data_IF_844744376899
#
_entry.id   IF_844744376899
#
_cell.length_a   1.000
_cell.length_b   1.000
_cell.length_c   1.000
_cell.angle_alpha   90.00
_cell.angle_beta   90.00
_cell.angle_gamma   90.00
#
_symmetry.space_group_name_H-M   'P 1'
#
loop_
_entity.id
_entity.type
_entity.pdbx_description
1 polymer ?
#
# COMPACT_ATOMS: atom_id res chain seq x y z
N UNK A 1 -22.69 14.11 2.79
CA UNK A 1 -22.39 12.30 2.99
C UNK A 1 -21.35 12.15 2.11
N UNK A 2 -19.72 11.83 2.44
CA UNK A 2 -18.51 11.38 2.03
C UNK A 2 -18.41 9.69 2.37
N UNK A 3 -18.21 8.78 1.21
CA UNK A 3 -17.61 7.26 1.26
C UNK A 3 -16.04 7.46 1.59
N UNK A 4 -15.36 7.09 2.30
CA UNK A 4 -13.85 7.09 2.44
C UNK A 4 -13.01 5.37 2.41
N UNK A 5 -12.58 5.32 1.64
CA UNK A 5 -12.27 3.69 1.49
C UNK A 5 -10.93 3.46 1.88
N UNK A 6 -10.93 2.75 2.81
CA UNK A 6 -9.60 1.84 3.90
C UNK A 6 -8.99 0.91 3.46
N UNK A 7 -7.78 0.73 3.58
CA UNK A 7 -7.07 -0.86 3.31
C UNK A 7 -6.58 -1.07 5.40
N UNK A 8 -7.04 -1.66 6.18
CA UNK A 8 -6.41 -2.04 7.86
C UNK A 8 -5.46 -1.83 7.66
N UNK A 9 -4.29 -1.21 7.56
CA UNK A 9 -3.21 -0.91 7.80
C UNK A 9 -2.91 0.38 8.65
N UNK A 10 -1.49 0.25 9.40
CA UNK A 10 -0.88 1.37 9.69
C UNK A 10 -1.25 2.38 9.14
N UNK A 11 -0.55 2.81 7.97
CA UNK A 11 -1.01 4.14 6.89
C UNK A 11 -1.81 4.64 6.91
N UNK A 12 -2.75 4.05 7.27
CA UNK A 12 -4.37 4.55 7.00
C UNK A 12 -5.05 5.25 8.48
N UNK A 13 -3.89 5.29 9.33
CA UNK A 13 -4.26 5.60 10.78
C UNK A 13 -4.81 7.41 10.85
N UNK A 14 -4.49 8.45 10.20
CA UNK A 14 -5.09 9.44 9.97
C UNK A 14 -6.67 8.90 9.62
N UNK A 15 -6.99 9.03 8.47
CA UNK A 15 -8.17 8.63 8.08
C UNK A 15 -9.20 7.94 9.09
N UNK A 16 -8.69 6.91 9.82
CA UNK A 16 -9.42 6.06 10.43
C UNK A 16 -9.52 7.09 11.70
N UNK A 17 -8.36 7.71 11.82
CA UNK A 17 -8.85 8.23 13.20
C UNK A 17 -9.42 9.71 13.22
N UNK A 18 -9.43 10.15 12.65
CA UNK A 18 -10.06 11.53 11.96
C UNK A 18 -11.66 11.19 12.24
N UNK A 19 -12.05 9.83 12.67
CA UNK A 19 -13.74 9.67 12.70
C UNK A 19 -13.99 9.72 14.62
N UNK A 20 -13.25 8.81 15.18
CA UNK A 20 -13.81 8.86 16.75
C UNK A 20 -12.96 9.92 17.55
N UNK A 21 -12.03 10.73 16.48
CA UNK A 21 -11.21 12.16 17.21
C UNK A 21 -12.99 13.26 16.79
N UNK A 22 -13.73 13.04 15.84
CA UNK A 22 -14.49 14.02 15.27
C UNK A 22 -14.41 15.12 15.10
N UNK A 23 -12.75 14.91 13.97
CA UNK A 23 -12.40 15.69 13.36
C UNK A 23 -13.38 16.11 11.95
N UNK A 24 -14.06 14.62 11.27
CA UNK A 24 -14.99 14.95 10.03
C UNK A 24 -15.89 15.93 10.38
N UNK A 25 -17.18 15.57 11.77
CA UNK A 25 -17.80 16.29 11.79
C UNK A 25 -17.48 18.05 12.64
N UNK A 26 -16.26 18.15 13.11
CA UNK A 26 -15.84 19.38 13.38
C UNK A 26 -15.64 20.60 11.75
N UNK A 27 -15.43 19.46 11.16
CA UNK A 27 -15.29 20.26 9.72
C UNK A 27 -16.87 19.98 8.73
N UNK A 28 -17.95 19.83 9.62
CA UNK A 28 -19.17 19.48 9.08
C UNK A 28 -19.27 18.81 7.88
N UNK A 29 -18.59 17.76 8.04
CA UNK A 29 -18.77 16.55 7.16
C UNK A 29 -18.93 14.99 7.91
N UNK A 30 -20.71 14.30 6.93
CA UNK A 30 -20.87 13.32 7.47
C UNK A 30 -20.35 12.13 6.51
N UNK A 31 -18.97 11.77 7.21
CA UNK A 31 -18.13 10.69 6.44
C UNK A 31 -18.01 9.58 7.23
N UNK A 32 -18.54 8.30 6.55
CA UNK A 32 -18.45 6.91 6.57
C UNK A 32 -17.04 6.34 6.22
N UNK A 33 -16.02 5.88 7.02
CA UNK A 33 -15.03 5.45 6.69
C UNK A 33 -14.92 3.89 6.04
N UNK A 34 -14.97 3.12 5.16
CA UNK A 34 -15.34 1.85 4.64
C UNK A 34 -14.19 1.34 4.48
N UNK A 35 -13.96 0.21 5.62
CA UNK A 35 -12.94 -0.96 5.49
C UNK A 35 -12.58 -1.71 4.02
N UNK A 36 -12.13 -1.78 3.57
CA UNK A 36 -11.66 -2.33 1.98
C UNK A 36 -10.75 -4.04 2.07
N UNK A 37 -11.30 -4.67 1.11
CA UNK A 37 -10.38 -5.88 1.55
C UNK A 37 -8.51 -6.06 1.01
N UNK A 38 -8.49 -5.07 -0.05
CA UNK A 38 -7.02 -4.91 -0.86
C UNK A 38 -7.52 -3.81 -1.90
N UNK A 39 -6.39 -3.47 -2.11
CA UNK A 39 -6.07 -2.04 -3.22
C UNK A 39 -6.90 -2.30 -4.39
N UNK A 40 -6.44 -3.68 -5.04
CA UNK A 40 -7.86 -3.73 -6.04
C UNK A 40 -9.35 -3.65 -5.96
N UNK A 41 -9.70 -3.74 -4.87
CA UNK A 41 -10.87 -3.47 -4.47
C UNK A 41 -11.77 -2.05 -4.48
N UNK A 42 -10.05 -1.40 -3.44
CA UNK A 42 -10.10 0.07 -3.25
C UNK A 42 -10.60 1.00 -4.93
N UNK A 43 -9.67 0.24 -5.78
CA UNK A 43 -9.38 0.96 -6.97
C UNK A 43 -10.53 0.83 -7.48
N UNK A 44 -11.02 -0.16 -7.75
CA UNK A 44 -12.49 -0.36 -8.61
C UNK A 44 -13.61 -0.10 -7.90
N UNK A 45 -13.73 0.14 -6.61
CA UNK A 45 -15.01 1.27 -5.67
C UNK A 45 -14.99 2.42 -6.24
N UNK A 46 -13.69 2.70 -6.23
CA UNK A 46 -13.25 4.28 -6.55
C UNK A 46 -13.54 4.88 -7.79
N UNK A 47 -13.12 4.00 -9.07
CA UNK A 47 -13.64 4.17 -10.01
C UNK A 47 -14.83 4.06 -10.63
N UNK A 48 -15.70 3.13 -9.83
CA UNK A 48 -17.16 3.17 -9.58
C UNK A 48 -17.68 3.75 -9.14
N UNK A 49 -17.88 5.29 -8.51
CA UNK A 49 -17.92 5.97 -7.69
C UNK A 49 -18.20 5.85 -6.10
N UNK A 50 -18.40 4.58 -5.95
CA UNK A 50 -18.54 4.05 -5.12
C UNK A 50 -17.56 4.71 -3.65
N UNK A 51 -16.66 5.02 -3.82
CA UNK A 51 -15.37 6.37 -3.00
C UNK A 51 -15.42 7.38 -3.11
N UNK A 52 -16.18 8.18 -2.58
CA UNK A 52 -15.48 9.74 -2.88
C UNK A 52 -14.11 10.33 -2.83
N UNK A 53 -13.26 9.17 -1.43
CA UNK A 53 -11.88 9.15 -1.57
C UNK A 53 -11.41 8.35 -0.80
N UNK A 54 -9.95 7.70 -1.33
CA UNK A 54 -9.50 6.65 -1.04
C UNK A 54 -8.01 6.39 -0.50
N UNK A 55 -7.88 6.03 0.82
CA UNK A 55 -6.61 5.02 1.08
C UNK A 55 -5.76 4.95 -0.33
N UNK A 56 -4.69 4.95 -0.67
CA UNK A 56 -4.00 4.08 -1.87
C UNK A 56 -2.80 4.30 -1.80
N UNK A 57 -2.38 2.96 -2.18
CA UNK A 57 -0.42 2.67 -2.17
C UNK A 57 0.14 4.07 -3.20
N UNK A 58 1.07 4.86 -3.10
CA UNK A 58 1.61 6.09 -3.71
C UNK A 58 1.48 6.46 -5.05
N UNK A 59 1.64 4.87 -5.58
CA UNK A 59 1.96 4.85 -7.06
C UNK A 59 0.22 4.64 -7.86
N UNK A 60 -0.22 4.34 -7.03
CA UNK A 60 -1.87 4.25 -7.55
C UNK A 60 -2.44 5.11 -8.20
N UNK A 61 -2.68 6.25 -7.82
CA UNK A 61 -3.63 7.61 -8.61
C UNK A 61 -2.69 7.80 -9.81
N UNK A 62 -1.36 7.79 -10.02
CA UNK A 62 -0.81 7.92 -11.13
C UNK A 62 -1.11 7.04 -11.81
N UNK A 63 -1.18 5.26 -11.87
CA UNK A 63 -1.56 4.50 -12.45
C UNK A 63 -2.69 5.26 -12.65
N UNK A 64 -3.78 5.19 -12.35
CA UNK A 64 -5.58 5.08 -12.73
C UNK A 64 -5.79 6.07 -13.46
N UNK A 65 -4.74 7.50 -13.32
CA UNK A 65 -4.81 8.78 -14.23
C UNK A 65 -4.06 8.49 -16.03
N UNK A 66 -3.19 7.22 -16.01
CA UNK A 66 -2.37 6.86 -16.78
C UNK A 66 -3.32 5.97 -17.86
N UNK A 67 -4.81 5.41 -17.17
CA UNK A 67 -5.14 4.27 -17.44
C UNK A 67 -3.89 2.53 -17.30
N UNK A 68 -3.30 2.47 -16.53
CA UNK A 68 -2.38 1.33 -16.68
C UNK A 68 -3.31 0.48 -15.50
N UNK A 69 -3.53 -0.54 -15.72
CA UNK A 69 -4.52 -1.75 -15.34
C UNK A 69 -5.67 -1.39 -14.92
N UNK A 70 -6.13 -0.08 -15.69
CA UNK A 70 -7.86 -0.18 -14.87
C UNK A 70 -8.26 1.03 -16.70
N UNK A 71 -9.08 1.67 -16.41
CA UNK A 71 -10.07 2.40 -17.40
C UNK A 71 -9.21 4.06 -16.90
N UNK A 72 -8.72 4.69 -17.81
CA UNK A 72 -8.56 6.03 -17.60
C UNK A 72 -9.39 7.03 -16.47
N UNK A 73 -8.64 7.58 -15.07
CA UNK A 73 -9.45 8.34 -14.87
C UNK A 73 -8.35 9.45 -14.04
N UNK A 74 -9.09 10.47 -14.09
CA UNK A 74 -7.78 11.83 -13.44
C UNK A 74 -8.08 11.72 -12.02
N UNK A 75 -7.13 11.52 -10.94
CA UNK A 75 -6.86 11.59 -9.58
C UNK A 75 -5.95 12.41 -9.42
N UNK A 76 -6.21 12.63 -7.83
CA UNK A 76 -5.35 13.80 -7.22
C UNK A 76 -4.44 13.14 -6.05
N UNK A 77 -3.13 13.15 -5.17
CA UNK A 77 -3.15 12.79 -4.34
C UNK A 77 -2.58 14.35 -3.28
N UNK A 78 -3.22 14.61 -2.71
CA UNK A 78 -3.30 16.08 -1.54
C UNK A 78 -2.32 15.71 -1.00
N UNK A 79 -2.04 14.43 0.02
CA UNK A 79 -1.36 14.43 0.93
C UNK A 79 -0.31 12.90 0.35
N UNK A 80 0.63 12.69 1.35
CA UNK A 80 1.24 11.78 1.32
C UNK A 80 1.23 10.79 2.99
N UNK A 81 0.94 9.58 3.46
CA UNK A 81 -0.02 9.44 4.63
C UNK A 81 1.29 8.97 5.39
N UNK A 82 1.70 8.63 5.00
CA UNK A 82 3.16 7.79 5.51
C UNK A 82 4.65 7.77 4.27
N UNK A 83 5.71 7.62 5.06
CA UNK A 83 7.04 7.36 4.10
C UNK A 83 7.94 5.89 4.99
N UNK A 84 8.18 5.56 4.25
CA UNK A 84 9.52 4.37 5.06
C UNK A 84 9.03 3.25 5.17
N UNK A 85 7.29 2.85 5.25
CA UNK A 85 6.52 1.92 5.90
C UNK A 85 6.80 0.48 5.51
N UNK A 86 7.47 -0.08 4.74
CA UNK A 86 7.73 -1.52 4.46
C UNK A 86 9.22 -1.69 4.97
N UNK A 87 9.01 -3.38 4.83
CA UNK A 87 10.14 -4.06 4.54
C UNK A 87 10.20 -5.04 3.77
N UNK A 88 11.44 -5.92 3.34
CA UNK A 88 11.58 -6.99 2.94
C UNK A 88 11.56 -8.19 4.03
N UNK A 89 10.70 -9.01 4.27
CA UNK A 89 10.58 -10.61 4.84
C UNK A 89 10.76 -11.46 4.19
N UNK A 90 11.75 -12.35 4.53
CA UNK A 90 12.10 -13.64 4.37
C UNK A 90 11.65 -14.48 5.24
N UNK A 91 11.10 -16.01 4.78
CA UNK A 91 10.88 -17.50 5.59
C UNK A 91 12.19 -17.23 6.33
N UNK A 92 12.13 -17.69 7.35
CA UNK A 92 13.09 -18.25 7.98
C UNK A 92 13.86 -19.63 7.87
N UNK A 93 13.29 -20.11 6.44
CA UNK A 93 14.26 -20.87 6.03
C UNK A 93 15.01 -20.61 4.89
N UNK A 94 15.65 -19.10 4.82
CA UNK A 94 16.52 -18.53 3.60
C UNK A 94 17.26 -17.87 5.00
N UNK A 95 17.36 -17.84 5.91
CA UNK A 95 18.56 -17.34 6.73
C UNK A 95 19.89 -17.51 6.05
N UNK A 96 20.08 -18.59 5.65
CA UNK A 96 21.53 -18.29 4.92
C UNK A 96 21.81 -18.18 3.81
N UNK A 97 20.42 -17.55 3.06
CA UNK A 97 20.25 -16.59 1.96
C UNK A 97 19.70 -15.22 1.49
N UNK A 98 21.21 -14.94 2.96
CA UNK A 98 20.89 -12.76 2.68
C UNK A 98 21.00 -12.57 1.78
N UNK A 99 22.50 -12.89 0.59
CA UNK A 99 22.77 -12.06 -0.34
C UNK A 99 21.50 -12.54 -1.47
N UNK A 100 20.59 -11.41 -2.09
CA UNK A 100 20.00 -11.46 -3.11
C UNK A 100 20.28 -11.89 -4.40
N UNK A 101 21.37 -12.24 -4.64
CA UNK A 101 22.08 -13.15 -5.59
C UNK A 101 21.74 -14.73 -5.66
N UNK A 102 20.87 -15.14 -4.73
CA UNK A 102 20.68 -16.26 -3.99
C UNK A 102 19.50 -16.57 -4.31
N UNK A 103 18.54 -15.11 -4.62
CA UNK A 103 17.10 -15.26 -4.82
C UNK A 103 16.43 -15.76 -5.72
N UNK A 104 17.00 -16.32 -6.52
CA UNK A 104 17.05 -16.78 -8.23
C UNK A 104 15.74 -18.20 -7.94
N UNK A 105 14.61 -17.70 -8.70
CA UNK A 105 13.44 -19.16 -8.30
C UNK A 105 12.32 -18.32 -7.52
N UNK A 106 12.98 -17.62 -6.65
CA UNK A 106 11.74 -17.64 -5.09
C UNK A 106 10.58 -16.62 -5.45
N UNK A 107 9.97 -16.80 -4.91
CA UNK A 107 8.25 -16.08 -5.09
C UNK A 107 8.03 -15.21 -4.04
N UNK A 108 8.21 -14.24 -4.19
CA UNK A 108 7.35 -12.44 -3.85
C UNK A 108 6.05 -12.47 -3.71
N UNK A 109 5.81 -11.88 -2.37
CA UNK A 109 4.59 -11.03 -2.36
C UNK A 109 4.58 -10.09 -2.37
N UNK A 110 3.57 -9.14 -2.91
CA UNK A 110 3.53 -7.56 -2.86
C UNK A 110 2.24 -7.29 -2.90
N UNK A 111 2.00 -6.00 -2.19
CA UNK A 111 0.12 -5.69 -2.10
C UNK A 111 -0.59 -5.57 -3.17
N UNK A 112 -0.07 -4.96 -4.29
CA UNK A 112 -0.21 -4.47 -5.61
C UNK A 112 0.55 -4.38 -6.50
N UNK A 113 0.09 -4.67 -7.92
CA UNK A 113 1.11 -4.40 -8.92
C UNK A 113 1.93 -3.34 -9.28
N UNK A 114 1.02 -1.83 -8.64
CA UNK A 114 1.26 -0.88 -8.46
C UNK A 114 1.54 0.00 -7.13
N UNK A 115 2.43 -0.52 -6.35
CA UNK A 115 2.87 -0.35 -5.13
C UNK A 115 4.18 -0.03 -5.37
N UNK A 116 4.57 0.99 -3.83
CA UNK A 116 6.23 1.11 -4.22
C UNK A 116 6.66 -0.14 -3.87
N UNK A 117 6.10 -1.36 -2.81
CA UNK A 117 6.64 -2.47 -2.49
C UNK A 117 7.23 -3.09 -3.38
N UNK A 118 6.11 -2.86 -4.65
CA UNK A 118 6.61 -3.72 -6.06
C UNK A 118 7.80 -3.28 -6.52
N UNK A 119 7.89 -1.96 -6.99
CA UNK A 119 8.48 -1.30 -7.49
C UNK A 119 10.32 -0.81 -6.84
N UNK A 120 10.32 -1.41 -5.63
CA UNK A 120 11.10 -1.59 -4.40
C UNK A 120 12.21 -2.64 -4.59
N UNK A 121 11.02 -3.93 -4.41
CA UNK A 121 11.39 -5.19 -4.90
C UNK A 121 12.50 -5.24 -5.85
N UNK A 122 11.57 -5.08 -7.06
CA UNK A 122 12.19 -4.57 -8.21
C UNK A 122 13.71 -4.12 -8.69
N UNK A 123 13.71 -2.97 -8.15
CA UNK A 123 14.37 -2.35 -8.19
C UNK A 123 15.85 -2.76 -7.34
N UNK A 124 15.53 -3.45 -5.90
CA UNK A 124 16.51 -3.99 -5.06
C UNK A 124 17.45 -4.87 -6.17
N UNK A 125 16.49 -5.65 -6.38
CA UNK A 125 16.63 -7.18 -6.83
C UNK A 125 17.67 -7.13 -8.11
N UNK A 126 17.26 -6.37 -9.03
CA UNK A 126 18.17 -5.42 -9.97
C UNK A 126 19.17 -4.95 -9.77
N UNK A 127 19.67 -4.27 -8.75
CA UNK A 127 20.42 -3.88 -8.22
C UNK A 127 22.16 -5.08 -8.27
N UNK A 128 21.73 -5.92 -7.72
CA UNK A 128 21.85 -7.45 -7.42
C UNK A 128 22.20 -8.09 -8.56
N UNK A 129 22.22 -7.71 -9.49
CA UNK A 129 21.88 -8.38 -11.28
C UNK A 129 21.12 -9.11 -11.36
N UNK A 130 20.31 -9.25 -10.85
CA UNK A 130 18.65 -10.05 -11.43
C UNK A 130 17.93 -10.04 -12.01
N UNK A 131 17.40 -9.92 -12.68
CA UNK A 131 16.09 -9.85 -13.96
C UNK A 131 14.61 -10.05 -13.13
N UNK A 132 14.04 -8.87 -12.22
CA UNK A 132 13.02 -9.11 -11.82
C UNK A 132 11.67 -9.80 -12.51
N UNK A 133 11.69 -9.54 -13.75
CA UNK A 133 10.69 -10.75 -14.62
C UNK A 133 11.54 -12.15 -14.61
N UNK A 134 12.28 -12.34 -14.69
CA UNK A 134 12.55 -13.53 -15.35
C UNK A 134 13.55 -14.32 -14.18
N UNK A 135 14.00 -13.96 -12.93
CA UNK A 135 14.97 -14.54 -12.20
C UNK A 135 14.30 -14.64 -10.92
N UNK A 136 13.10 -14.16 -10.68
CA UNK A 136 12.47 -14.45 -8.99
C UNK A 136 10.83 -14.47 -9.88
N UNK A 137 9.57 -14.67 -9.01
CA UNK A 137 8.21 -14.54 -9.38
C UNK A 137 7.70 -13.57 -7.81
N UNK A 138 6.88 -12.49 -8.52
CA UNK A 138 5.98 -11.82 -8.35
C UNK A 138 4.95 -11.78 -7.96
N UNK A 139 3.76 -12.33 -6.57
CA UNK A 139 2.66 -12.77 -6.54
C UNK A 139 1.61 -11.57 -6.01
N UNK A 140 0.76 -10.97 -6.42
CA UNK A 140 -0.21 -9.96 -5.80
C UNK A 140 -0.87 -11.27 -5.05
N UNK A 141 -0.67 -10.27 -3.35
CA UNK A 141 -1.55 -11.18 -2.34
C UNK A 141 -1.74 -9.93 -1.29
N UNK A 142 -3.09 -9.64 -0.92
CA UNK A 142 -3.26 -8.94 0.30
C UNK A 142 -2.66 -9.14 1.25
N UNK A 143 -1.83 -7.65 2.03
CA UNK A 143 -1.22 -8.16 3.50
C UNK A 143 -1.60 -8.92 4.44
N UNK A 144 -2.95 -8.80 4.93
CA UNK A 144 -3.52 -10.00 5.81
C UNK A 144 -3.74 -11.65 5.44
N UNK A 145 -3.38 -12.07 4.32
CA UNK A 145 -2.65 -13.10 3.77
C UNK A 145 -1.41 -14.03 3.25
N UNK A 146 -0.22 -12.68 3.26
CA UNK A 146 0.97 -12.88 3.05
C UNK A 146 1.70 -13.78 4.55
N UNK A 147 1.18 -13.30 5.68
CA UNK A 147 1.93 -14.21 6.84
C UNK A 147 1.54 -15.87 6.82
N UNK A 148 0.17 -15.90 6.61
CA UNK A 148 -0.23 -17.81 6.36
C UNK A 148 0.18 -18.20 4.95
N UNK A 149 0.74 -17.17 3.78
CA UNK A 149 1.62 -17.62 2.81
C UNK A 149 2.71 -18.19 2.61
N UNK A 150 3.71 -17.05 3.58
CA UNK A 150 4.56 -17.65 3.80
C UNK A 150 5.25 -18.92 5.04
N UNK A 151 4.08 -19.05 6.26
CA UNK A 151 4.14 -19.77 6.79
C UNK A 151 3.74 -21.07 5.84
N UNK A 152 3.07 -21.20 4.68
CA UNK A 152 2.31 -22.25 4.31
C UNK A 152 3.82 -22.99 3.26
N UNK A 153 4.72 -21.89 2.52
CA UNK A 153 5.72 -22.06 2.00
C UNK A 153 5.44 -21.99 0.70
N UNK A 154 4.10 -20.79 0.45
CA UNK A 154 3.69 -20.65 -0.70
C UNK A 154 4.61 -19.13 -1.53
N UNK A 155 5.32 -18.72 -0.92
CA UNK A 155 6.16 -17.36 -0.46
C UNK A 155 7.24 -17.63 -0.12
N UNK A 156 8.92 -17.61 -0.65
CA UNK A 156 9.71 -17.28 -0.34
C UNK A 156 10.55 -15.87 0.93
N UNK A 157 9.54 -15.08 0.32
CA UNK A 157 9.33 -13.90 0.85
C UNK A 157 8.18 -12.85 0.60
N UNK A 158 7.95 -11.67 1.24
CA UNK A 158 7.02 -10.68 0.89
C UNK A 158 7.38 -9.51 1.10
N UNK A 159 7.26 -7.75 0.32
CA UNK A 159 6.63 -6.49 1.04
C UNK A 159 5.69 -6.60 1.40
N UNK A 160 5.58 -6.05 2.67
CA UNK A 160 4.21 -5.37 3.19
C UNK A 160 4.21 -4.19 4.00
N UNK A 161 3.16 -3.23 4.41
CA UNK A 161 3.54 -2.91 5.16
C UNK A 161 3.09 -3.07 6.71
N UNK A 162 3.53 -2.59 8.00
CA UNK A 162 3.37 -3.07 9.54
C UNK A 162 1.30 -2.77 9.17
N UNK A 163 1.00 -4.51 10.33
CA UNK A 163 1.91 -4.85 11.44
C UNK A 163 1.74 -6.59 10.81
N UNK A 164 2.28 -6.40 9.07
CA UNK A 164 2.37 -7.58 9.01
C UNK A 164 3.58 -8.54 8.57
N UNK A 165 4.60 -7.44 8.51
CA UNK A 165 6.31 -8.03 8.47
C UNK A 165 6.56 -7.60 9.90
N UNK A 166 6.11 -7.03 11.30
CA UNK A 166 6.53 -7.78 12.42
C UNK A 166 5.45 -9.01 13.08
N UNK A 167 4.30 -9.18 12.56
CA UNK A 167 3.97 -10.26 12.70
C UNK A 167 4.42 -11.81 12.39
N UNK A 168 5.38 -11.71 11.20
CA UNK A 168 5.70 -12.98 10.53
C UNK A 168 7.31 -13.16 11.53
N UNK A 169 7.58 -11.89 11.99
CA UNK A 169 8.88 -11.99 13.11
C UNK A 169 8.56 -12.18 14.24
N UNK A 170 7.02 -12.19 14.93
CA UNK A 170 6.46 -12.43 16.15
C UNK A 170 5.81 -14.03 16.27
N UNK A 171 5.59 -14.52 15.30
CA UNK A 171 5.07 -16.05 14.64
C UNK A 171 6.71 -16.77 14.65
N UNK A 172 7.31 -16.40 14.45
CA UNK A 172 8.88 -17.03 14.31
C UNK A 172 8.98 -17.86 13.21
N UNK A 173 8.43 -17.61 11.89
CA UNK A 173 8.13 -17.69 10.35
C UNK A 173 8.87 -17.19 9.44
N UNK A 174 9.31 -15.77 9.86
CA UNK A 174 10.48 -15.19 8.89
C UNK A 174 11.14 -13.93 9.35
N UNK A 175 12.14 -13.44 9.24
CA UNK A 175 13.14 -12.63 9.45
C UNK A 175 13.07 -11.13 8.43
N UNK A 176 13.34 -9.45 9.12
CA UNK A 176 13.27 -8.90 8.52
C UNK A 176 14.69 -8.83 8.13
N UNK A 177 14.66 -9.02 6.70
CA UNK A 177 15.93 -8.92 5.76
C UNK A 177 16.46 -7.36 5.83
N UNK A 178 15.67 -6.46 5.49
CA UNK A 178 16.31 -5.24 5.27
C UNK A 178 14.63 -4.22 5.44
N UNK A 179 14.71 -2.87 5.84
CA UNK A 179 13.83 -1.95 5.83
C UNK A 179 13.90 -1.31 4.47
N UNK A 180 12.66 -1.13 3.64
CA UNK A 180 12.33 -0.74 2.46
C UNK A 180 13.74 1.34 2.23
N UNK A 181 13.37 1.88 3.75
CA UNK A 181 14.33 2.82 3.70
C UNK A 181 15.86 3.11 3.27
N UNK A 182 16.28 1.82 3.39
CA UNK A 182 17.72 1.35 3.45
C UNK A 182 18.05 1.34 1.94
N UNK A 183 16.87 1.34 0.95
CA UNK A 183 16.66 1.35 -0.42
C UNK A 183 16.48 2.38 -0.81
N UNK A 184 15.78 3.14 -0.16
CA UNK A 184 15.49 4.55 -0.58
C UNK A 184 14.99 5.36 0.54
N UNK A 185 15.74 6.17 0.97
CA UNK A 185 15.65 6.88 2.52
C UNK A 185 14.18 8.23 1.83
N UNK A 186 13.26 8.07 2.70
CA UNK A 186 12.34 9.31 2.92
C UNK A 186 11.66 8.50 0.99
N UNK A 187 11.34 7.41 0.64
CA UNK A 187 10.31 6.87 -0.11
C UNK A 187 8.47 7.08 0.40
N UNK A 188 7.33 7.12 -0.85
CA UNK A 188 6.44 7.59 0.16
C UNK A 188 5.90 6.00 -0.30
N UNK A 189 4.82 5.82 0.94
CA UNK A 189 4.07 4.60 0.89
C UNK A 189 2.67 4.57 0.39
N UNK A 190 2.14 5.22 1.53
CA UNK A 190 0.42 5.24 1.18
C UNK A 190 0.01 6.92 1.00
N UNK A 191 -0.66 7.14 0.36
CA UNK A 191 -1.75 8.42 0.15
C UNK A 191 -2.85 8.12 0.34
N UNK A 192 -3.45 9.67 0.39
CA UNK A 192 -4.62 10.16 0.38
C UNK A 192 -5.10 10.73 -0.79
N UNK A 193 -6.15 10.18 -1.39
CA UNK A 193 -6.16 10.33 -3.09
C UNK A 193 -7.69 10.43 -3.51
N UNK A 194 -8.53 11.72 -4.42
CA UNK A 194 -9.76 11.08 -5.01
C UNK A 194 -9.35 11.67 -6.30
N UNK A 195 -10.60 11.41 -6.81
CA UNK A 195 -10.67 12.38 -8.20
C UNK A 195 -10.50 13.20 -7.98
N UNK A 196 -10.31 13.98 -9.52
CA UNK A 196 -10.07 15.34 -9.63
C UNK A 196 -10.99 15.76 -9.74
N UNK A 197 -11.82 15.20 -10.43
CA UNK A 197 -13.80 15.56 -10.34
C UNK A 197 -13.98 16.20 -9.07
N UNK A 198 -14.38 15.62 -7.55
CA UNK A 198 -14.13 15.84 -6.34
C UNK A 198 -13.76 16.94 -5.99
N UNK A 199 -12.42 17.19 -6.52
CA UNK A 199 -11.84 18.72 -5.89
C UNK A 199 -12.14 19.86 -6.69
N UNK A 200 -12.74 19.79 -8.06
CA UNK A 200 -13.10 20.55 -9.06
C UNK A 200 -14.70 21.24 -8.72
N UNK A 201 -14.95 20.27 -8.64
CA UNK A 201 -16.81 20.16 -8.44
C UNK A 201 -17.49 20.55 -6.91
N UNK A 202 -16.91 19.88 -5.86
CA UNK A 202 -17.12 20.01 -4.71
C UNK A 202 -15.76 20.66 -3.82
N UNK A 203 -15.00 21.89 -4.09
CA UNK A 203 -14.01 22.50 -3.51
C UNK A 203 -14.15 22.75 -2.28
N UNK A 204 -15.31 23.20 -1.77
CA UNK A 204 -15.54 23.08 -0.06
C UNK A 204 -15.41 21.92 0.85
N UNK A 205 -16.10 20.70 0.13
CA UNK A 205 -15.92 19.72 0.90
C UNK A 205 -14.34 19.35 0.53
N UNK A 206 -13.77 18.83 -0.52
CA UNK A 206 -12.72 19.13 -0.51
C UNK A 206 -11.80 19.03 0.44
N UNK A 207 -11.49 20.55 0.42
CA UNK A 207 -10.73 21.46 1.96
C UNK A 207 -11.30 21.08 3.04
N UNK A 208 -12.65 21.50 3.37
CA UNK A 208 -13.11 20.25 4.65
C UNK A 208 -12.48 19.17 5.04
N UNK A 209 -11.98 18.15 3.89
CA UNK A 209 -11.89 16.52 4.23
C UNK A 209 -10.15 16.70 4.10
N UNK A 210 -9.57 17.80 3.77
CA UNK A 210 -7.82 17.48 3.71
C UNK A 210 -7.53 17.81 5.19
N UNK A 211 -8.51 19.10 5.48
CA UNK A 211 -8.62 19.90 6.71
C UNK A 211 -8.83 18.42 7.96
N UNK A 212 -9.90 18.17 7.88
CA UNK A 212 -10.21 16.80 8.66
C UNK A 212 -8.96 15.43 8.89
N UNK A 213 -8.23 15.20 8.01
CA UNK A 213 -7.65 13.98 7.80
C UNK A 213 -5.78 14.77 8.76
N UNK A 214 -5.61 15.84 8.30
CA UNK A 214 -4.10 16.56 8.71
C UNK A 214 -4.18 16.96 10.24
N UNK A 215 -5.43 17.58 10.51
CA UNK A 215 -5.48 18.46 12.30
C UNK A 215 -5.19 17.20 12.92
#
# INVERSE_FOLDING_TARGET
>A
DLNIGFVPITCATPIIMAQPMGFYERYGLNAKVIKTAGWAVARDKSLNGKYDASHMLTPMPLAMTLGAGSVAEPYIMPAVENINGQAIVLSNEHLDKRDPKQWKGFTFGVPFEYSMHNFLLRYYVAEFGLDPDVDIQIRVVPPPEMVANLRAGNLDGYLSPDPFNQRAVYEGIGFLHLLTKEIWEGHPCCAFAAPLSFATELPNTYGALLKSIID
#
